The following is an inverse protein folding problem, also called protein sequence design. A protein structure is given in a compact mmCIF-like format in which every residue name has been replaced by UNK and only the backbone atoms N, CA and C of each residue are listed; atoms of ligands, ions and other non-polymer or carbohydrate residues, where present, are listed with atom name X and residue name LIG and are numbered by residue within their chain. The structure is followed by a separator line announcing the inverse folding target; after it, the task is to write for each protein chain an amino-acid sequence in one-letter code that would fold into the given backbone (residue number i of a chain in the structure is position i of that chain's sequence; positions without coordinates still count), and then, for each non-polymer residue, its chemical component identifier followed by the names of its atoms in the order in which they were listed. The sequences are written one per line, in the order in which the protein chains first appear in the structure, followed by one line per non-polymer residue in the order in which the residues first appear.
data_IF_969259708384
#
_entry.id   IF_969259708384
#
_cell.length_a   1.000
_cell.length_b   1.000
_cell.length_c   1.000
_cell.angle_alpha   90.00
_cell.angle_beta   90.00
_cell.angle_gamma   90.00
#
_symmetry.space_group_name_H-M   'P 1'
#
loop_
_entity.id
_entity.type
_entity.pdbx_description
1 polymer ?
#
# COMPACT_ATOMS: atom_id res chain seq x y z
N UNK A 1 16.04 -7.76 16.54
CA UNK A 1 15.12 -8.32 17.03
C UNK A 1 13.62 -7.72 16.39
N UNK A 2 13.41 -6.97 16.29
CA UNK A 2 12.37 -5.88 15.80
C UNK A 2 12.27 -7.07 14.11
N UNK A 3 12.95 -7.22 13.18
CA UNK A 3 12.85 -7.52 12.11
C UNK A 3 12.19 -9.63 12.32
N UNK A 4 12.68 -10.28 13.02
CA UNK A 4 12.07 -11.59 13.58
C UNK A 4 10.76 -11.27 14.39
N UNK A 5 10.46 -10.03 14.71
CA UNK A 5 9.13 -10.08 15.21
C UNK A 5 8.58 -9.51 14.17
N UNK A 6 8.60 -8.81 13.46
CA UNK A 6 8.06 -8.66 12.19
C UNK A 6 7.41 -9.98 11.31
N UNK A 7 8.42 -10.57 10.81
CA UNK A 7 8.29 -11.79 10.38
C UNK A 7 7.42 -12.95 11.49
N UNK A 8 7.21 -12.79 12.00
CA UNK A 8 6.08 -13.82 13.36
C UNK A 8 5.02 -13.34 13.66
N UNK A 9 4.94 -11.95 13.42
CA UNK A 9 3.44 -10.90 13.31
C UNK A 9 2.61 -11.09 12.06
N UNK A 10 3.58 -11.28 11.06
CA UNK A 10 3.31 -11.36 9.68
C UNK A 10 2.74 -13.14 9.06
N UNK A 11 3.81 -13.78 9.71
CA UNK A 11 2.85 -15.07 9.59
C UNK A 11 1.87 -15.72 10.87
N UNK A 12 1.36 -15.04 11.59
CA UNK A 12 0.10 -14.87 11.98
C UNK A 12 -0.94 -13.98 11.78
N UNK A 13 -0.47 -12.88 10.90
CA UNK A 13 -1.88 -12.44 9.77
C UNK A 13 -2.16 -13.34 8.99
N UNK A 14 -0.96 -13.86 8.46
CA UNK A 14 -1.52 -15.08 7.07
C UNK A 14 -2.52 -16.24 7.85
N UNK A 15 -1.70 -16.33 9.27
CA UNK A 15 -2.90 -17.47 9.65
C UNK A 15 -4.32 -17.02 10.15
N UNK A 16 -4.50 -15.85 10.79
CA UNK A 16 -5.38 -15.27 10.98
C UNK A 16 -6.50 -15.09 9.80
N UNK A 17 -6.13 -14.53 8.41
CA UNK A 17 -6.84 -14.52 7.42
C UNK A 17 -6.96 -15.97 6.80
N UNK A 18 -6.24 -17.05 6.80
CA UNK A 18 -7.07 -18.41 6.52
C UNK A 18 -7.75 -18.52 7.43
N UNK A 19 -7.97 -18.66 8.60
CA UNK A 19 -8.79 -18.79 9.55
C UNK A 19 -10.51 -18.12 9.34
N UNK A 20 -10.06 -16.40 8.87
CA UNK A 20 -11.36 -15.77 8.61
C UNK A 20 -11.99 -16.37 7.26
N UNK A 21 -11.44 -16.38 6.39
CA UNK A 21 -11.57 -17.24 4.98
C UNK A 21 -12.53 -18.80 5.10
N UNK A 22 -12.00 -19.60 6.14
CA UNK A 22 -12.37 -20.82 6.60
C UNK A 22 -13.60 -20.42 7.10
N UNK A 23 -14.16 -19.74 7.93
CA UNK A 23 -15.06 -19.34 8.34
C UNK A 23 -16.22 -18.66 8.07
N UNK A 24 -15.75 -17.37 6.81
CA UNK A 24 -16.67 -16.82 6.56
C UNK A 24 -18.21 -17.30 6.03
N UNK A 25 -17.80 -18.46 5.59
CA UNK A 25 -19.36 -19.58 4.65
C UNK A 25 -19.96 -19.96 6.22
N UNK A 26 -19.55 -19.99 6.98
CA UNK A 26 -20.29 -21.19 7.58
C UNK A 26 -20.56 -20.43 9.55
N UNK A 27 -19.35 -19.16 9.56
CA UNK A 27 -19.70 -18.22 11.16
C UNK A 27 -19.42 -17.12 11.29
N UNK A 28 -20.33 -16.17 10.48
CA UNK A 28 -20.37 -14.96 10.59
C UNK A 28 -19.19 -14.52 11.76
N UNK A 29 -20.01 -15.22 12.57
CA UNK A 29 -19.04 -14.65 14.15
C UNK A 29 -17.63 -14.67 14.29
N UNK A 30 -17.48 -16.27 14.12
CA UNK A 30 -16.24 -16.55 14.32
C UNK A 30 -15.40 -15.85 13.06
N UNK A 31 -15.63 -15.44 11.89
CA UNK A 31 -15.19 -14.87 10.72
C UNK A 31 -14.65 -13.57 11.35
N UNK A 32 -15.97 -12.64 11.88
CA UNK A 32 -15.59 -11.25 12.33
C UNK A 32 -14.30 -11.18 13.34
N UNK A 33 -14.17 -12.34 14.26
CA UNK A 33 -13.25 -12.23 15.33
C UNK A 33 -12.23 -13.04 14.81
N UNK A 34 -11.26 -13.32 13.74
CA UNK A 34 -10.72 -13.43 12.95
C UNK A 34 -9.68 -12.35 12.78
N UNK A 35 -11.19 -11.65 11.70
CA UNK A 35 -10.40 -10.18 11.45
C UNK A 35 -9.99 -9.31 12.32
N UNK A 36 -10.85 -9.34 13.67
CA UNK A 36 -10.46 -8.08 14.25
C UNK A 36 -8.72 -8.28 14.98
N UNK A 37 -8.56 -9.64 14.89
CA UNK A 37 -7.22 -10.22 15.48
C UNK A 37 -6.16 -10.05 14.30
N UNK A 38 -6.56 -10.25 13.53
CA UNK A 38 -5.67 -9.85 11.97
C UNK A 38 -5.30 -8.61 12.04
N UNK A 39 -6.28 -7.31 11.70
CA UNK A 39 -6.11 -6.22 11.93
C UNK A 39 -5.32 -5.56 13.44
N UNK A 40 -5.89 -6.04 14.49
CA UNK A 40 -4.61 -5.74 15.28
C UNK A 40 -3.16 -6.02 15.27
N UNK A 41 -3.16 -7.56 14.92
CA UNK A 41 -1.71 -7.58 14.26
C UNK A 41 -1.01 -6.79 13.02
N UNK A 42 -1.79 -6.52 12.25
CA UNK A 42 -1.44 -5.26 11.04
C UNK A 42 -0.85 -3.85 11.79
N UNK A 43 -1.97 -3.70 12.74
CA UNK A 43 -1.01 -2.34 13.04
C UNK A 43 -0.03 -2.75 14.45
N UNK A 44 0.03 -4.04 14.56
CA UNK A 44 1.44 -3.75 15.53
C UNK A 44 2.63 -3.86 14.37
N UNK A 45 2.10 -4.35 13.50
CA UNK A 45 3.39 -4.48 11.93
C UNK A 45 3.95 -3.15 11.90
N UNK A 46 2.73 -2.25 11.41
CA UNK A 46 2.89 -1.38 10.94
C UNK A 46 4.33 0.08 12.12
N UNK A 47 3.51 -0.61 13.15
CA UNK A 47 4.53 0.37 14.48
C UNK A 47 5.84 0.06 14.33
N UNK A 48 6.00 -2.03 14.11
CA UNK A 48 7.56 -2.38 13.73
C UNK A 48 8.03 -1.67 12.98
N UNK A 49 6.87 -1.23 11.78
CA UNK A 49 8.10 -0.72 10.21
C UNK A 49 8.49 0.58 10.79
N UNK A 50 7.36 1.44 11.28
CA UNK A 50 7.58 3.17 11.83
C UNK A 50 8.69 2.77 12.65
N UNK A 51 8.89 2.06 13.59
CA UNK A 51 9.99 1.98 14.20
C UNK A 51 11.32 1.83 13.84
N UNK A 52 11.10 0.99 12.98
CA UNK A 52 12.39 0.48 12.04
C UNK A 52 13.08 1.81 11.04
N UNK A 53 12.14 1.92 10.61
CA UNK A 53 12.16 3.43 9.09
C UNK A 53 13.04 4.73 10.10
N UNK A 54 12.25 4.63 11.53
CA UNK A 54 13.05 5.48 12.93
C UNK A 54 14.49 5.50 13.06
N UNK A 55 14.68 4.16 13.40
CA UNK A 55 15.95 3.89 13.60
C UNK A 55 16.85 3.54 12.48
N UNK A 56 16.35 3.04 11.50
CA UNK A 56 17.62 3.24 10.01
C UNK A 56 17.80 4.97 9.88
N UNK A 57 16.84 5.81 9.80
CA UNK A 57 17.21 7.42 9.74
C UNK A 57 18.23 7.88 11.14
N UNK A 58 17.75 7.57 12.44
CA UNK A 58 19.12 7.56 13.38
C UNK A 58 20.31 7.04 13.31
N UNK A 59 20.47 6.05 12.53
CA UNK A 59 21.29 5.37 12.39
C UNK A 59 22.34 6.35 10.99
N UNK A 60 21.38 6.54 10.37
CA UNK A 60 21.88 7.60 8.78
C UNK A 60 22.28 8.88 10.02
N UNK A 61 21.85 9.41 10.58
CA UNK A 61 22.19 10.76 11.09
C UNK A 61 23.56 10.38 11.94
N UNK A 62 23.56 9.30 12.42
CA UNK A 62 24.45 8.59 13.60
C UNK A 62 26.20 8.87 12.51
N UNK A 63 25.77 8.14 11.36
CA UNK A 63 27.03 7.78 10.50
C UNK A 63 27.50 9.23 9.85
N UNK A 64 26.20 9.91 9.49
CA UNK A 64 26.90 11.59 9.35
C UNK A 64 27.16 12.46 10.38
N UNK A 65 26.89 12.13 11.59
CA UNK A 65 27.76 12.59 12.77
C UNK A 65 28.80 12.38 13.03
N UNK A 66 28.84 10.86 12.85
CA UNK A 66 30.77 10.30 13.00
C UNK A 66 31.89 10.99 12.46
N UNK A 67 30.99 11.18 11.08
CA UNK A 67 31.72 11.43 9.87
C UNK A 67 32.37 13.39 10.13
N UNK A 68 31.25 13.94 10.43
CA UNK A 68 31.41 15.47 10.66
C UNK A 68 32.11 15.58 11.87
N UNK A 69 32.03 14.25 13.00
CA UNK A 69 33.42 14.49 13.91
C UNK A 69 34.75 14.22 13.94
N UNK A 70 34.68 13.33 12.93
CA UNK A 70 35.69 13.38 12.33
C UNK A 70 36.55 13.73 11.51
N UNK A 71 35.61 14.91 10.63
CA UNK A 71 36.70 16.05 9.66
C UNK A 71 36.62 17.46 10.89
N UNK A 72 35.97 17.43 11.75
CA UNK A 72 36.15 18.36 13.02
C UNK A 72 37.41 18.13 13.60
N UNK A 73 37.71 16.45 13.88
CA UNK A 73 38.62 16.70 14.53
C UNK A 73 39.91 16.62 13.51
N UNK A 74 39.76 15.88 12.75
CA UNK A 74 41.21 16.36 11.77
C UNK A 74 41.77 17.64 11.27
N UNK A 75 40.33 18.55 11.30
CA UNK A 75 40.39 19.85 11.28
C UNK A 75 41.08 20.52 12.58
N UNK A 76 40.86 20.09 13.44
CA UNK A 76 41.55 20.66 14.98
C UNK A 76 43.33 19.99 14.98
N UNK A 77 43.42 18.87 14.79
CA UNK A 77 44.48 18.89 14.88
C UNK A 77 45.44 19.33 13.51
N UNK A 78 45.09 19.20 11.99
CA UNK A 78 44.73 20.77 10.98
C UNK A 78 45.89 21.93 11.80
N UNK A 79 44.99 22.43 12.63
CA UNK A 79 44.82 23.97 12.96
C UNK A 79 46.17 24.15 14.17
N UNK A 80 45.83 22.91 15.04
CA UNK A 80 47.23 22.86 15.64
C UNK A 80 48.48 22.86 15.12
N UNK A 81 48.82 22.02 13.68
CA UNK A 81 49.81 21.74 13.54
C UNK A 81 50.05 23.38 12.53
N UNK A 82 48.70 24.03 11.80
CA UNK A 82 48.97 25.30 11.73
C UNK A 82 49.23 25.97 12.58
N UNK A 83 48.85 25.93 13.95
CA UNK A 83 49.27 26.92 15.29
C UNK A 83 50.46 26.83 15.19
N UNK A 84 51.25 25.72 15.21
CA UNK A 84 52.67 24.94 15.71
C UNK A 84 53.43 25.49 14.35
N UNK A 85 52.84 25.43 13.25
CA UNK A 85 53.41 26.02 12.23
C UNK A 85 53.46 28.16 12.16
N UNK A 86 52.52 28.41 12.27
CA UNK A 86 52.28 29.98 12.94
C UNK A 86 52.47 30.60 14.26
N UNK A 87 53.20 29.90 14.90
CA UNK A 87 54.29 30.42 16.30
C UNK A 87 55.12 31.37 15.79
N UNK A 88 55.44 31.59 14.15
CA UNK A 88 55.89 33.20 13.76
C UNK A 88 54.64 33.98 13.18
N UNK A 89 53.61 33.95 13.66
CA UNK A 89 52.59 34.78 12.30
C UNK A 89 51.20 35.36 13.22
N UNK A 90 51.22 36.26 14.34
CA UNK A 90 50.29 37.39 14.54
C UNK A 90 48.95 36.71 15.31
N UNK A 91 48.58 37.47 16.45
CA UNK A 91 47.61 37.29 16.80
C UNK A 91 45.88 37.85 16.64
N UNK A 92 45.97 38.51 15.46
CA UNK A 92 45.10 38.75 14.37
C UNK A 92 43.97 37.52 13.71
N UNK A 93 44.46 36.10 13.72
CA UNK A 93 43.59 35.31 13.42
C UNK A 93 42.99 34.74 14.33
N UNK A 94 42.67 34.45 15.37
CA UNK A 94 42.22 34.02 16.77
C UNK A 94 41.04 34.46 17.05
N UNK A 95 40.57 35.90 16.74
CA UNK A 95 39.34 36.35 16.42
C UNK A 95 38.28 35.84 15.51
N UNK A 96 39.10 35.47 14.48
CA UNK A 96 38.02 34.99 13.33
C UNK A 96 37.67 33.42 13.71
N UNK A 97 38.65 32.94 14.43
CA UNK A 97 38.21 31.66 14.50
C UNK A 97 37.07 31.28 15.41
N UNK A 98 37.15 32.45 16.59
CA UNK A 98 36.04 32.51 17.51
C UNK A 98 34.55 32.79 17.16
N UNK A 99 34.62 33.63 16.24
CA UNK A 99 33.22 34.11 15.74
C UNK A 99 32.80 32.58 14.68
N UNK A 100 33.48 31.96 14.41
CA UNK A 100 33.24 30.63 13.20
C UNK A 100 33.08 29.64 14.20
N UNK A 101 33.36 28.93 15.95
CA UNK A 101 32.59 28.86 16.41
C UNK A 101 31.23 28.80 17.06
N UNK A 102 30.91 30.32 16.74
CA UNK A 102 30.12 30.67 17.83
C UNK A 102 28.65 30.63 16.83
N UNK A 103 28.98 30.77 15.45
CA UNK A 103 28.03 30.65 14.53
C UNK A 103 27.43 28.99 13.87
N UNK A 104 29.05 27.80 14.80
CA UNK A 104 28.57 26.51 14.60
C UNK A 104 27.63 26.31 15.56
N UNK A 105 27.83 26.80 16.52
CA UNK A 105 26.65 26.37 18.41
C UNK A 105 25.47 27.17 17.79
N UNK A 106 24.69 27.97 16.92
CA UNK A 106 23.61 27.94 16.72
C UNK A 106 23.11 27.65 15.60
N UNK A 107 23.49 27.01 14.52
CA UNK A 107 22.85 25.81 14.13
C UNK A 107 22.55 24.72 14.61
N UNK A 108 23.19 24.28 15.53
CA UNK A 108 23.23 23.22 16.20
C UNK A 108 21.91 22.81 17.44
N UNK A 109 21.95 24.21 17.41
CA UNK A 109 20.33 24.15 18.40
C UNK A 109 18.67 24.20 17.47
N UNK A 110 19.62 25.00 16.26
CA UNK A 110 18.10 24.86 15.66
C UNK A 110 17.67 23.77 15.07
N UNK A 111 18.52 22.76 14.90
CA UNK A 111 18.37 21.35 13.85
C UNK A 111 17.27 20.35 15.63
N UNK A 112 17.69 20.76 16.64
CA UNK A 112 17.66 20.44 17.97
C UNK A 112 15.88 20.46 18.03
N UNK A 113 15.84 21.93 17.65
CA UNK A 113 14.16 22.73 17.69
C UNK A 113 13.60 21.97 16.37
N UNK A 114 14.21 21.97 15.19
CA UNK A 114 13.34 21.19 14.39
C UNK A 114 12.91 19.58 14.21
N UNK A 115 13.40 18.87 14.97
CA UNK A 115 13.66 17.31 15.66
C UNK A 115 12.52 17.23 16.42
N UNK A 116 12.29 17.92 17.26
CA UNK A 116 12.03 18.23 18.88
C UNK A 116 9.75 18.21 18.38
N UNK A 117 9.48 18.71 17.41
CA UNK A 117 8.09 18.95 17.10
C UNK A 117 7.51 17.78 16.43
N UNK A 118 6.55 17.60 17.60
CA UNK A 118 6.06 15.83 17.38
C UNK A 118 4.96 16.40 15.74
N UNK A 119 5.42 15.11 15.37
CA UNK A 119 4.56 14.99 14.03
C UNK A 119 3.19 14.18 14.35
N UNK A 120 1.80 14.73 14.38
CA UNK A 120 1.03 14.56 14.92
C UNK A 120 0.01 13.58 14.16
N UNK A 121 -0.20 12.17 14.96
CA UNK A 121 -0.77 11.32 14.00
C UNK A 121 -1.71 10.76 15.05
N UNK A 122 -2.85 11.04 15.46
CA UNK A 122 -3.96 10.79 16.34
C UNK A 122 -4.96 10.93 16.12
N UNK A 123 -5.44 10.20 15.09
CA UNK A 123 -7.12 10.73 14.80
C UNK A 123 -7.54 9.35 14.25
N UNK A 124 -7.36 7.94 14.95
CA UNK A 124 -9.16 7.83 14.91
C UNK A 124 -9.43 6.65 14.00
N UNK A 125 -9.83 5.27 14.58
CA UNK A 125 -9.86 4.95 13.60
C UNK A 125 -11.76 4.50 13.32
N UNK A 126 -11.98 4.76 12.34
CA UNK A 126 -13.34 4.34 12.14
C UNK A 126 -14.13 3.02 12.22
N UNK A 127 -15.13 2.27 12.65
CA UNK A 127 -15.52 1.52 12.31
C UNK A 127 -16.55 1.80 11.07
N UNK A 128 -16.72 2.03 10.52
CA UNK A 128 -17.15 1.98 9.01
C UNK A 128 -16.42 1.61 7.91
N UNK A 129 -14.99 1.90 8.52
CA UNK A 129 -14.05 1.74 7.31
C UNK A 129 -13.79 0.34 7.29
N UNK A 130 -13.86 -0.14 8.72
CA UNK A 130 -13.98 -1.76 8.93
C UNK A 130 -14.84 -2.47 8.08
N UNK A 131 -16.30 -1.72 8.07
CA UNK A 131 -17.30 -3.02 7.06
C UNK A 131 -16.98 -2.85 5.94
N UNK A 132 -16.53 -1.50 5.28
CA UNK A 132 -16.00 -1.60 3.80
C UNK A 132 -15.30 -2.69 3.63
N UNK A 133 -14.26 -2.76 4.22
CA UNK A 133 -12.95 -3.69 4.18
C UNK A 133 -13.51 -5.26 3.60
N UNK A 134 -14.54 -5.52 5.15
CA UNK A 134 -14.94 -6.83 4.98
C UNK A 134 -15.89 -6.98 3.69
N UNK A 135 -16.38 -6.04 3.45
CA UNK A 135 -17.81 -6.22 2.08
C UNK A 135 -16.92 -7.05 0.58
N UNK A 136 -15.94 -5.82 0.87
CA UNK A 136 -14.79 -6.07 -0.59
C UNK A 136 -14.19 -7.48 -0.89
N UNK A 137 -13.84 -8.13 0.92
CA UNK A 137 -13.15 -9.27 0.75
C UNK A 137 -14.32 -10.16 0.70
N UNK A 138 -15.57 -10.07 0.91
CA UNK A 138 -16.52 -11.49 0.97
C UNK A 138 -16.52 -11.45 -0.92
N UNK A 139 -16.85 -10.19 -1.33
CA UNK A 139 -17.05 -10.11 -3.17
C UNK A 139 -15.67 -10.57 -3.48
N UNK A 140 -14.71 -10.58 -3.19
CA UNK A 140 -13.07 -11.48 -4.30
C UNK A 140 -13.31 -12.54 -3.54
N UNK A 141 -13.70 -13.47 -2.52
CA UNK A 141 -14.31 -14.62 -2.26
C UNK A 141 -15.06 -14.99 -3.31
N UNK A 142 -16.02 -14.39 -3.08
CA UNK A 142 -17.09 -14.89 -4.07
C UNK A 142 -17.06 -14.64 -5.63
N UNK A 143 -16.24 -14.49 -6.44
CA UNK A 143 -15.61 -13.89 -7.09
C UNK A 143 -14.20 -14.93 -8.01
N UNK A 144 -14.03 -15.43 -6.86
CA UNK A 144 -12.69 -16.32 -6.67
C UNK A 144 -13.03 -17.88 -6.92
N UNK A 145 -14.23 -18.39 -6.06
CA UNK A 145 -15.21 -19.27 -5.91
C UNK A 145 -16.03 -19.76 -7.27
N UNK A 146 -16.77 -18.36 -7.99
CA UNK A 146 -17.16 -18.10 -9.17
C UNK A 146 -16.25 -18.59 -10.45
N UNK A 147 -14.77 -17.85 -10.26
CA UNK A 147 -13.72 -18.48 -11.17
C UNK A 147 -13.37 -19.72 -10.95
N UNK A 148 -13.22 -20.20 -10.14
CA UNK A 148 -13.02 -22.10 -9.76
C UNK A 148 -14.45 -22.60 -9.39
N UNK A 149 -15.10 -22.14 -10.01
CA UNK A 149 -16.45 -23.41 -11.03
C UNK A 149 -16.00 -23.84 -11.76
N UNK A 150 -15.47 -25.36 -12.21
CA UNK A 150 -14.95 -25.38 -12.69
C UNK A 150 -16.01 -25.43 -14.40
N UNK A 151 -15.87 -24.30 -15.16
CA UNK A 151 -16.73 -24.18 -16.53
C UNK A 151 -17.03 -25.46 -16.92
N UNK A 152 -18.06 -26.25 -16.53
CA UNK A 152 -18.73 -27.00 -17.24
C UNK A 152 -19.46 -26.95 -18.30
N UNK A 153 -18.36 -27.09 -19.03
CA UNK A 153 -19.12 -26.94 -20.55
C UNK A 153 -19.73 -28.31 -20.92
N UNK A 154 -20.40 -28.59 -20.37
CA UNK A 154 -21.85 -29.06 -20.28
C UNK A 154 -22.86 -28.30 -20.44
N UNK A 155 -22.98 -27.88 -21.54
CA UNK A 155 -24.39 -27.50 -22.56
C UNK A 155 -25.27 -28.91 -22.11
N UNK A 156 -26.39 -28.63 -21.20
CA UNK A 156 -26.67 -30.15 -21.61
C UNK A 156 -27.67 -30.07 -22.83
N UNK A 157 -26.85 -31.65 -23.02
CA UNK A 157 -26.93 -32.33 -24.45
C UNK A 157 -28.91 -32.12 -24.68
N UNK A 158 -29.62 -31.48 -24.84
CA UNK A 158 -30.62 -31.22 -25.21
C UNK A 158 -30.46 -31.63 -26.54
N UNK A 159 -31.23 -33.30 -26.19
CA UNK A 159 -30.90 -33.87 -27.08
C UNK A 159 -32.79 -33.77 -27.79
N UNK A 160 -32.25 -32.69 -28.90
CA UNK A 160 -33.39 -31.80 -29.74
C UNK A 160 -33.63 -33.13 -30.99
N UNK A 161 -35.02 -33.59 -31.03
CA UNK A 161 -35.23 -33.96 -32.57
C UNK A 161 -34.52 -33.90 -33.77
N UNK A 162 -33.67 -34.37 -34.49
CA UNK A 162 -33.11 -33.76 -35.91
C UNK A 162 -34.28 -33.13 -36.46
N UNK A 163 -33.37 -32.06 -36.69
CA UNK A 163 -34.42 -31.19 -37.58
C UNK A 163 -34.07 -31.50 -38.91
N UNK A 164 -35.69 -31.55 -40.09
CA UNK A 164 -35.54 -31.85 -41.47
C UNK A 164 -34.16 -31.51 -42.28
N UNK A 165 -33.54 -32.03 -42.85
CA UNK A 165 -32.40 -31.48 -43.59
C UNK A 165 -32.74 -31.37 -44.98
N UNK A 166 -34.23 -30.86 -45.26
CA UNK A 166 -34.83 -30.72 -46.41
C UNK A 166 -35.04 -29.09 -46.49
N UNK A 167 -33.84 -28.06 -47.21
CA UNK A 167 -33.61 -26.85 -47.14
C UNK A 167 -35.62 -26.37 -48.27
N UNK A 168 -36.23 -25.42 -47.28
CA UNK A 168 -37.34 -25.25 -47.92
C UNK A 168 -36.77 -24.41 -49.08
N UNK A 169 -37.50 -24.82 -50.45
CA UNK A 169 -37.38 -23.95 -51.53
C UNK A 169 -38.03 -22.65 -51.57
N UNK A 170 -37.22 -21.35 -51.74
CA UNK A 170 -37.73 -20.32 -51.25
C UNK A 170 -38.87 -19.66 -51.63
N UNK A 171 -39.65 -19.49 -50.98
CA UNK A 171 -40.99 -19.00 -51.29
C UNK A 171 -40.39 -17.67 -52.56
N UNK A 172 -41.45 -17.54 -53.08
CA UNK A 172 -41.46 -16.59 -54.45
C UNK A 172 -41.50 -15.21 -53.62
N UNK A 173 -41.14 -13.77 -53.84
CA UNK A 173 -40.99 -12.76 -53.91
C UNK A 173 -42.47 -12.06 -54.39
N UNK A 174 -43.77 -12.74 -53.94
CA UNK A 174 -45.26 -12.53 -54.40
C UNK A 174 -45.81 -12.01 -53.35
N UNK A 175 -45.48 -12.46 -52.19
CA UNK A 175 -46.16 -12.49 -50.53
C UNK A 175 -45.73 -11.00 -49.89
N UNK A 176 -44.93 -10.49 -50.19
CA UNK A 176 -44.67 -8.88 -49.49
C UNK A 176 -45.41 -7.71 -50.56
N UNK A 177 -45.46 -7.81 -52.02
CA UNK A 177 -46.14 -7.08 -52.63
C UNK A 177 -47.56 -6.55 -52.28
N UNK A 178 -48.60 -7.99 -52.13
CA UNK A 178 -49.31 -8.01 -51.99
C UNK A 178 -49.80 -7.22 -50.37
N UNK A 179 -49.20 -7.78 -49.36
CA UNK A 179 -49.35 -6.78 -48.06
C UNK A 179 -48.86 -5.18 -47.92
N UNK A 180 -48.14 -5.08 -49.08
CA UNK A 180 -48.08 -3.63 -49.15
C UNK A 180 -49.40 -2.76 -49.64
N UNK A 181 -49.69 -3.36 -50.46
CA UNK A 181 -50.71 -2.78 -51.50
C UNK A 181 -51.91 -2.64 -50.76
N UNK A 182 -52.16 -3.60 -49.75
CA UNK A 182 -53.41 -3.67 -48.60
C UNK A 182 -53.15 -2.87 -47.90
N UNK A 183 -52.05 -2.52 -47.28
CA UNK A 183 -51.94 -1.10 -46.59
C UNK A 183 -52.09 0.28 -47.07
N UNK A 184 -51.66 0.23 -47.82
CA UNK A 184 -52.02 1.67 -49.16
C UNK A 184 -53.50 1.65 -49.71
N UNK A 185 -53.65 0.84 -49.65
CA UNK A 185 -55.72 0.82 -49.72
C UNK A 185 -56.26 1.49 -48.24
N UNK A 186 -55.43 0.89 -47.75
CA UNK A 186 -56.01 1.79 -46.22
C UNK A 186 -55.85 3.10 -45.92
N UNK A 187 -55.53 3.24 -45.99
CA UNK A 187 -54.20 5.02 -45.54
C UNK A 187 -55.09 5.77 -46.97
N UNK A 188 -55.75 5.32 -48.00
CA UNK A 188 -56.23 6.40 -49.19
C UNK A 188 -57.89 6.42 -48.36
N UNK A 189 -58.64 5.91 -47.57
CA UNK A 189 -60.26 6.25 -47.13
C UNK A 189 -59.92 7.23 -46.25
#
# INVERSE_FOLDING_TARGET
MLNKKSEFIETKIAAELANAKKFGTKNKRQALNALKKKKRLEKQQEQIDNTLTTIEFQREALEGAQSNANILENMNVAAKAMKNAANGMSVDKVDDMMDEIQEASDVANEISDAISRPMGFQSELDDDDLLAELEELEQEELDSEMLNIPSSSQEPSLNLPAAPTKAPAAPAAQAVDDELADLEQWMAN
#
